data_IF_553737308542
#
_entry.id   IF_553737308542
#
_cell.length_a   1.000
_cell.length_b   1.000
_cell.length_c   1.000
_cell.angle_alpha   90.00
_cell.angle_beta   90.00
_cell.angle_gamma   90.00
#
_symmetry.space_group_name_H-M   'P 1'
#
loop_
_entity.id
_entity.type
_entity.pdbx_description
1 polymer ?
#
# COMPACT_ATOMS: atom_id res chain seq x y z
N UNK A 1 7.91 -51.36 13.87
CA UNK A 1 6.69 -51.39 13.42
C UNK A 1 5.61 -50.12 14.46
N UNK A 2 5.61 -48.99 14.85
CA UNK A 2 6.55 -48.00 13.83
C UNK A 2 7.21 -47.40 15.04
N UNK A 3 8.27 -46.62 14.75
CA UNK A 3 8.88 -45.34 15.17
C UNK A 3 8.13 -44.41 14.54
N UNK A 4 7.85 -43.62 15.31
CA UNK A 4 7.54 -41.96 15.06
C UNK A 4 7.54 -41.09 16.63
N UNK A 5 9.29 -40.78 16.82
CA UNK A 5 9.97 -39.99 17.71
C UNK A 5 8.89 -38.84 17.79
N UNK A 6 8.73 -38.76 18.79
CA UNK A 6 8.13 -37.59 19.77
C UNK A 6 8.83 -36.58 19.67
N UNK A 7 8.75 -35.69 18.15
CA UNK A 7 9.31 -33.94 18.16
C UNK A 7 8.28 -33.46 18.01
N UNK A 8 7.44 -33.56 19.11
CA UNK A 8 6.19 -32.25 19.49
C UNK A 8 6.80 -31.82 20.27
N UNK A 9 7.77 -31.57 21.03
CA UNK A 9 8.10 -30.88 22.52
C UNK A 9 9.77 -30.34 21.71
N UNK A 10 9.52 -28.98 21.56
CA UNK A 10 9.19 -27.18 22.13
C UNK A 10 9.00 -26.33 21.59
N UNK A 11 8.47 -25.77 20.78
CA UNK A 11 7.44 -24.38 22.22
C UNK A 11 9.23 -23.63 22.42
N UNK A 12 10.30 -23.31 22.23
CA UNK A 12 11.19 -22.81 22.47
C UNK A 12 11.64 -21.62 21.45
N UNK A 13 10.33 -20.55 21.47
CA UNK A 13 10.71 -18.84 21.05
C UNK A 13 11.50 -18.08 21.92
N UNK A 14 13.25 -18.95 22.23
CA UNK A 14 13.59 -18.19 22.50
C UNK A 14 14.91 -19.24 22.80
N UNK A 15 15.45 -20.35 21.84
CA UNK A 15 16.17 -21.04 21.89
C UNK A 15 17.43 -20.95 21.63
N UNK A 16 17.01 -20.59 19.71
CA UNK A 16 17.83 -20.69 18.99
C UNK A 16 18.46 -18.88 18.65
N UNK A 17 20.00 -19.03 18.76
CA UNK A 17 21.18 -17.63 18.90
C UNK A 17 20.26 -16.75 18.33
N UNK A 18 19.66 -17.27 17.06
CA UNK A 18 19.22 -16.03 15.94
C UNK A 18 18.05 -15.70 16.35
N UNK A 19 17.38 -16.21 17.26
CA UNK A 19 15.40 -15.35 17.49
C UNK A 19 15.86 -14.53 17.78
N UNK A 20 16.33 -13.91 19.11
CA UNK A 20 16.69 -12.18 19.69
C UNK A 20 16.52 -11.23 18.76
N UNK A 21 18.00 -11.95 17.73
CA UNK A 21 18.36 -11.17 16.20
C UNK A 21 16.71 -10.60 15.54
N UNK A 22 16.08 -11.85 15.16
CA UNK A 22 14.76 -11.81 14.52
C UNK A 22 13.79 -11.30 15.11
N UNK A 23 13.60 -11.20 16.30
CA UNK A 23 12.61 -10.66 16.68
C UNK A 23 12.98 -8.94 16.74
N UNK A 24 14.07 -8.57 16.99
CA UNK A 24 14.09 -6.94 17.20
C UNK A 24 14.61 -6.64 15.68
N UNK A 25 14.91 -7.49 14.64
CA UNK A 25 14.68 -7.00 13.12
C UNK A 25 13.04 -6.67 12.59
N UNK A 26 12.37 -7.94 13.05
CA UNK A 26 10.73 -7.81 12.78
C UNK A 26 10.73 -6.84 13.37
N UNK A 27 10.28 -6.46 14.47
CA UNK A 27 10.06 -5.13 15.14
C UNK A 27 10.44 -3.86 14.31
N UNK A 28 11.50 -3.53 13.91
CA UNK A 28 12.28 -2.48 13.25
C UNK A 28 12.37 -2.32 12.17
N UNK A 29 11.56 -3.43 11.19
CA UNK A 29 10.92 -3.38 9.99
C UNK A 29 9.44 -2.90 9.86
N UNK A 30 8.24 -3.49 11.12
CA UNK A 30 7.22 -3.30 11.07
C UNK A 30 6.70 -1.91 11.76
N UNK A 31 7.70 -1.34 12.41
CA UNK A 31 7.55 -0.16 13.37
C UNK A 31 7.95 1.10 12.21
N UNK A 32 9.21 0.77 10.95
CA UNK A 32 9.30 1.46 9.83
C UNK A 32 8.60 1.36 9.02
N UNK A 33 7.67 0.61 8.78
CA UNK A 33 6.61 0.40 7.38
C UNK A 33 5.92 1.08 8.11
N UNK A 34 5.38 1.10 9.68
CA UNK A 34 4.13 1.64 10.12
C UNK A 34 4.06 3.18 10.02
N UNK A 35 5.92 3.18 9.93
CA UNK A 35 5.81 5.05 10.24
C UNK A 35 5.61 5.55 8.92
N UNK A 36 6.22 5.04 7.89
CA UNK A 36 5.87 5.23 5.97
C UNK A 36 4.35 5.56 5.67
N UNK A 37 3.68 4.24 6.40
CA UNK A 37 2.13 4.25 5.77
C UNK A 37 1.62 5.96 6.50
N UNK A 38 2.04 5.86 8.17
CA UNK A 38 0.99 6.79 8.65
C UNK A 38 1.55 8.40 7.60
N UNK A 39 3.03 8.65 7.53
CA UNK A 39 3.76 10.09 6.47
C UNK A 39 3.07 9.88 4.89
N UNK A 40 2.68 8.50 4.50
CA UNK A 40 1.77 8.55 2.81
C UNK A 40 0.41 8.91 3.38
N UNK A 41 -0.44 8.35 4.41
CA UNK A 41 -1.31 8.67 4.73
C UNK A 41 -2.00 9.86 5.07
N UNK A 42 -0.81 10.87 5.74
CA UNK A 42 -1.30 12.11 6.16
C UNK A 42 -0.68 12.92 4.70
N UNK A 43 -0.09 13.14 4.37
CA UNK A 43 0.39 13.35 3.31
C UNK A 43 -0.62 13.45 2.09
N UNK A 44 -1.35 12.01 1.65
CA UNK A 44 -2.18 12.60 0.73
C UNK A 44 -3.84 12.86 1.17
N UNK A 45 -4.11 13.21 2.93
CA UNK A 45 -5.00 13.45 3.35
C UNK A 45 -4.78 15.26 3.24
N UNK A 46 -4.00 15.59 3.28
CA UNK A 46 -3.08 17.49 3.32
C UNK A 46 -3.48 17.58 1.97
N UNK A 47 -3.52 16.73 0.92
CA UNK A 47 -4.09 17.33 -0.61
C UNK A 47 -5.28 17.64 -0.68
N UNK A 48 -5.81 18.72 -1.67
CA UNK A 48 -7.24 18.97 -1.67
C UNK A 48 -7.54 17.93 -2.51
N UNK A 49 -8.61 17.72 -2.12
CA UNK A 49 -9.99 16.47 -2.85
C UNK A 49 -9.35 15.18 -2.65
N UNK A 50 -8.52 15.22 -1.83
CA UNK A 50 -7.93 13.51 -1.70
C UNK A 50 -8.23 13.22 -0.57
N UNK A 51 -8.92 11.47 -0.32
CA UNK A 51 -8.95 10.91 0.95
C UNK A 51 -8.46 9.54 0.70
N UNK A 52 -7.49 9.55 1.41
CA UNK A 52 -6.65 8.05 1.92
C UNK A 52 -7.07 7.68 3.14
N UNK A 53 -7.35 6.18 2.87
CA UNK A 53 -7.79 5.43 4.56
C UNK A 53 -5.86 5.17 5.16
N UNK A 54 -6.06 4.80 6.45
CA UNK A 54 -4.52 4.62 7.28
C UNK A 54 -4.26 2.74 6.26
N UNK A 55 -3.66 2.82 6.08
CA UNK A 55 -3.48 0.78 5.63
C UNK A 55 -2.58 0.47 6.98
N UNK A 56 -3.05 -0.07 7.85
CA UNK A 56 -2.77 -0.82 9.29
C UNK A 56 -1.45 -2.00 8.67
N UNK A 57 -1.69 -2.85 7.42
CA UNK A 57 -0.46 -3.62 7.20
C UNK A 57 -0.62 -3.94 5.61
N UNK A 58 -0.34 -3.47 4.71
CA UNK A 58 0.56 -3.54 3.22
C UNK A 58 1.32 -2.49 3.20
N UNK A 59 2.73 -2.70 1.83
CA UNK A 59 3.41 -1.56 1.49
C UNK A 59 2.11 -0.19 0.13
N UNK A 60 1.29 -0.64 0.15
CA UNK A 60 0.40 -0.03 -0.92
C UNK A 60 -0.44 0.91 0.01
N UNK A 61 -0.97 1.83 -0.40
CA UNK A 61 -1.98 2.92 -0.32
C UNK A 61 -2.75 3.25 -1.53
N UNK A 62 -4.15 3.25 -1.28
CA UNK A 62 -5.04 3.11 -2.18
C UNK A 62 -6.09 4.68 -1.85
N UNK A 63 -5.07 5.95 -2.01
CA UNK A 63 -6.15 7.11 -1.96
C UNK A 63 -7.15 7.37 -3.09
N UNK A 64 -8.87 7.73 -2.35
CA UNK A 64 -9.88 7.81 -3.54
C UNK A 64 -9.35 9.61 -3.84
N UNK A 65 -9.40 10.10 -5.19
CA UNK A 65 -8.88 11.35 -5.88
C UNK A 65 -10.33 11.61 -6.46
N UNK A 66 -11.07 12.81 -5.48
CA UNK A 66 -12.34 13.42 -6.34
C UNK A 66 -12.00 14.39 -7.46
N UNK A 67 -12.04 13.41 -8.33
CA UNK A 67 -11.19 14.59 -9.96
C UNK A 67 -12.80 15.54 -10.32
N UNK A 68 -12.51 16.97 -10.53
CA UNK A 68 -13.70 17.61 -11.20
C UNK A 68 -13.98 16.98 -12.11
N UNK A 69 -15.05 17.68 -12.27
CA UNK A 69 -16.04 17.47 -14.25
C UNK A 69 -15.16 17.79 -15.05
N UNK A 70 -14.25 18.70 -15.04
CA UNK A 70 -13.38 19.25 -16.02
C UNK A 70 -12.40 18.50 -16.60
N UNK A 71 -11.74 18.06 -15.02
CA UNK A 71 -10.43 16.79 -15.66
C UNK A 71 -11.29 15.37 -16.40
N UNK A 72 -12.46 14.98 -15.82
CA UNK A 72 -13.35 13.79 -16.21
C UNK A 72 -13.14 14.00 -18.00
N UNK A 73 -13.85 14.91 -18.68
CA UNK A 73 -14.44 15.65 -19.47
C UNK A 73 -12.89 15.76 -20.30
N UNK A 74 -11.76 16.55 -19.84
CA UNK A 74 -10.67 16.27 -20.42
C UNK A 74 -9.89 14.45 -20.88
N UNK A 75 -9.94 13.81 -20.08
CA UNK A 75 -10.01 12.67 -19.97
C UNK A 75 -11.02 11.85 -21.10
N UNK A 76 -12.05 11.86 -20.91
CA UNK A 76 -13.11 11.56 -22.38
C UNK A 76 -12.75 12.30 -23.61
N UNK A 77 -12.28 13.55 -23.80
CA UNK A 77 -11.90 13.78 -24.91
C UNK A 77 -10.44 13.39 -25.64
N UNK A 78 -9.62 13.00 -24.34
CA UNK A 78 -8.46 12.32 -24.97
C UNK A 78 -8.83 10.95 -25.15
N UNK A 79 -9.94 10.13 -25.13
CA UNK A 79 -10.04 8.51 -25.17
C UNK A 79 -9.71 7.76 -23.92
N UNK A 80 -9.45 8.39 -22.92
CA UNK A 80 -8.99 7.59 -21.56
C UNK A 80 -10.20 7.84 -20.52
N UNK A 81 -9.75 6.73 -19.82
CA UNK A 81 -10.60 6.61 -18.54
C UNK A 81 -10.20 7.36 -17.65
N UNK A 82 -10.85 8.13 -16.51
CA UNK A 82 -10.32 9.31 -15.63
C UNK A 82 -8.51 9.09 -14.93
N UNK A 83 -9.23 7.89 -14.48
CA UNK A 83 -8.22 7.81 -13.38
C UNK A 83 -6.63 7.23 -14.34
N UNK A 84 -6.69 6.34 -15.54
CA UNK A 84 -5.62 6.31 -15.98
C UNK A 84 -4.75 7.52 -16.71
N UNK A 85 -5.92 8.91 -17.10
CA UNK A 85 -5.93 9.83 -17.58
C UNK A 85 -5.17 10.69 -16.40
N UNK A 86 -5.49 10.46 -14.90
CA UNK A 86 -5.14 11.20 -14.72
C UNK A 86 -3.51 10.67 -13.87
N UNK A 87 -2.82 9.46 -13.77
CA UNK A 87 -2.09 8.50 -13.66
C UNK A 87 -0.72 9.29 -14.61
N UNK A 88 -1.55 9.38 -15.64
CA UNK A 88 -0.47 9.60 -17.18
C UNK A 88 -0.07 11.43 -16.97
N UNK A 89 -0.71 11.93 -16.54
CA UNK A 89 -0.79 13.47 -16.37
C UNK A 89 0.30 13.56 -14.98
N UNK A 90 0.06 12.69 -13.96
CA UNK A 90 0.93 12.57 -12.83
C UNK A 90 2.26 12.15 -13.15
N UNK A 91 2.76 11.43 -14.01
CA UNK A 91 3.87 10.50 -14.84
C UNK A 91 4.54 11.98 -15.34
N UNK A 92 4.11 12.69 -16.47
CA UNK A 92 4.42 13.53 -17.54
C UNK A 92 4.73 14.74 -16.36
N UNK A 93 4.36 14.98 -15.72
CA UNK A 93 4.61 16.34 -14.57
C UNK A 93 5.83 15.76 -13.78
N UNK A 94 5.34 14.80 -12.92
CA UNK A 94 6.83 14.84 -11.54
C UNK A 94 7.67 13.42 -12.10
N UNK A 95 7.58 12.37 -12.99
CA UNK A 95 8.25 11.42 -13.16
C UNK A 95 7.79 10.39 -12.21
N UNK A 96 6.60 10.67 -11.60
CA UNK A 96 6.35 9.52 -10.65
C UNK A 96 4.94 8.38 -10.86
N UNK A 97 5.34 7.43 -11.16
CA UNK A 97 4.35 6.26 -12.03
C UNK A 97 3.77 5.59 -10.83
N UNK A 98 2.62 5.51 -10.87
CA UNK A 98 1.21 4.90 -10.12
C UNK A 98 0.38 4.15 -10.97
N UNK A 99 -0.25 3.08 -10.30
CA UNK A 99 -1.13 2.34 -10.91
C UNK A 99 -2.56 3.00 -10.80
N UNK A 100 -3.23 2.88 -11.93
CA UNK A 100 -4.60 3.34 -12.05
C UNK A 100 -5.49 2.50 -11.19
N UNK A 101 -6.60 3.05 -10.79
CA UNK A 101 -7.96 2.16 -10.00
C UNK A 101 -8.54 1.45 -10.46
N UNK A 102 -8.55 1.26 -11.81
CA UNK A 102 -9.46 1.00 -13.08
C UNK A 102 -8.84 -0.90 -12.98
N UNK A 103 -7.95 -1.17 -12.90
CA UNK A 103 -7.65 -2.48 -13.24
C UNK A 103 -7.63 -2.99 -11.76
N UNK A 104 -8.29 -2.54 -10.55
CA UNK A 104 -8.62 -3.06 -9.80
C UNK A 104 -10.19 -3.16 -8.99
N UNK A 105 -11.31 -2.93 -10.00
CA UNK A 105 -12.71 -3.07 -9.49
C UNK A 105 -13.29 -1.99 -8.56
N UNK A 106 -12.62 -0.79 -8.91
CA UNK A 106 -13.55 0.56 -8.02
C UNK A 106 -14.95 0.42 -8.11
N UNK A 107 -15.19 0.90 -7.51
CA UNK A 107 -17.16 1.33 -7.28
C UNK A 107 -17.25 2.45 -8.38
N UNK A 108 -18.09 2.27 -9.27
CA UNK A 108 -18.33 3.31 -10.38
C UNK A 108 -18.42 5.02 -9.51
N UNK A 109 -18.23 5.90 -9.72
CA UNK A 109 -17.97 7.11 -9.58
C UNK A 109 -17.02 8.32 -10.03
#
# INVERSE_FOLDING_TARGET
MLEVSTSAQELTLGGDISYEQFLTDSKGILESLRKRARMMTDGFNSCKSVVCNFTEVAMYSFPQIKLPPKAIEAAKSAGKVPDVFYCLKLLEATGISTVPGSGFGQKEG
#
